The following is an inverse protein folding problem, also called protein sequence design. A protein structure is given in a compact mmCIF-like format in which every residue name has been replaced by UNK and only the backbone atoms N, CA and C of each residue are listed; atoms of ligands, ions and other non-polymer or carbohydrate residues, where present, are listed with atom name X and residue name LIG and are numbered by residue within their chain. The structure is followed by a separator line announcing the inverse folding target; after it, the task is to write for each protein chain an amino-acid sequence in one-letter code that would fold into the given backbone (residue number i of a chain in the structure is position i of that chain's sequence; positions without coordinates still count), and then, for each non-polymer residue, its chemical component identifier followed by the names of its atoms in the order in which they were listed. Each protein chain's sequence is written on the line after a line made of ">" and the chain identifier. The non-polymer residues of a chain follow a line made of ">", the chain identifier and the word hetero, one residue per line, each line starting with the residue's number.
data_IF_781971259434
#
_entry.id   IF_781971259434
#
_cell.length_a   1.000
_cell.length_b   1.000
_cell.length_c   1.000
_cell.angle_alpha   90.00
_cell.angle_beta   90.00
_cell.angle_gamma   90.00
#
_symmetry.space_group_name_H-M   'P 1'
#
loop_
_entity.id
_entity.type
_entity.pdbx_description
1 polymer ?
#
# COMPACT_ATOMS: atom_id res chain seq x y z
N UNK A 1 23.90 4.26 -22.41
CA UNK A 1 22.39 4.17 -21.67
C UNK A 1 21.69 2.78 -21.43
N UNK A 2 21.82 1.92 -20.36
CA UNK A 2 21.39 0.93 -20.19
C UNK A 2 19.42 0.48 -20.38
N UNK A 3 19.12 0.25 -21.12
CA UNK A 3 17.75 0.17 -21.57
C UNK A 3 17.50 -1.05 -20.41
N UNK A 4 16.95 -0.65 -19.15
CA UNK A 4 16.46 -1.23 -18.41
C UNK A 4 15.35 -2.02 -19.04
N UNK A 5 14.66 -3.68 -18.78
CA UNK A 5 14.05 -4.04 -18.97
C UNK A 5 12.58 -4.13 -18.13
N UNK A 6 11.59 -4.07 -19.04
CA UNK A 6 9.94 -4.17 -18.06
C UNK A 6 10.38 -4.80 -16.56
N UNK A 7 11.00 -6.05 -16.10
CA UNK A 7 11.28 -6.70 -15.54
C UNK A 7 11.74 -6.58 -14.59
N UNK A 8 13.06 -5.84 -14.82
CA UNK A 8 13.99 -5.61 -14.10
C UNK A 8 13.67 -4.09 -13.15
N UNK A 9 12.33 -3.54 -13.73
CA UNK A 9 12.23 -2.15 -13.45
C UNK A 9 10.90 -2.80 -12.50
N UNK A 10 10.13 -3.31 -12.51
CA UNK A 10 9.00 -4.15 -11.49
C UNK A 10 9.87 -4.69 -10.30
N UNK A 11 11.00 -5.45 -10.64
CA UNK A 11 11.64 -5.86 -9.37
C UNK A 11 12.23 -4.88 -8.62
N UNK A 12 12.90 -3.33 -8.91
CA UNK A 12 13.20 -2.68 -8.65
C UNK A 12 12.03 -1.94 -7.98
N UNK A 13 10.77 -2.02 -8.54
CA UNK A 13 9.58 -1.17 -7.89
C UNK A 13 9.20 -2.25 -6.37
N UNK A 14 9.18 -3.47 -6.57
CA UNK A 14 9.16 -3.95 -4.98
C UNK A 14 9.97 -4.21 -3.94
N UNK A 15 11.13 -4.43 -4.60
CA UNK A 15 11.83 -3.96 -3.45
C UNK A 15 11.86 -2.00 -2.64
N UNK A 16 11.46 -1.03 -3.85
CA UNK A 16 11.19 -0.05 -3.16
C UNK A 16 9.98 0.34 -2.31
N UNK A 17 8.89 -0.60 -2.81
CA UNK A 17 7.73 -1.08 -1.99
C UNK A 17 8.11 -1.66 -1.14
N UNK A 18 8.75 -2.68 -1.03
CA UNK A 18 8.91 -3.46 0.44
C UNK A 18 9.97 -2.47 1.61
N UNK A 19 10.72 -1.81 1.07
CA UNK A 19 11.50 -1.42 1.19
C UNK A 19 10.47 0.34 3.01
N UNK A 20 9.51 0.36 1.89
CA UNK A 20 8.48 1.46 2.39
C UNK A 20 7.53 0.67 3.00
N UNK A 21 6.90 -0.72 3.14
CA UNK A 21 5.94 -1.18 3.89
C UNK A 21 7.22 -1.69 5.45
N UNK A 22 8.56 -1.51 5.41
CA UNK A 22 9.04 -1.99 6.53
C UNK A 22 9.09 -0.38 7.52
N UNK A 23 9.33 0.66 6.28
CA UNK A 23 9.78 2.08 7.22
C UNK A 23 8.22 2.17 7.61
N UNK A 24 7.28 2.04 7.36
CA UNK A 24 5.65 2.34 7.95
C UNK A 24 5.33 1.08 9.34
N UNK A 25 5.89 -0.04 9.01
CA UNK A 25 5.88 -0.37 10.24
C UNK A 25 6.53 0.04 11.78
N UNK A 26 7.63 0.80 11.24
CA UNK A 26 8.47 1.36 12.07
C UNK A 26 7.80 2.51 12.44
N UNK A 27 7.60 3.73 11.45
CA UNK A 27 7.31 4.61 11.62
C UNK A 27 5.22 5.04 11.33
N UNK A 28 4.39 3.98 12.38
CA UNK A 28 3.11 3.71 11.62
C UNK A 28 2.15 5.55 11.76
N UNK A 29 2.31 6.36 12.00
CA UNK A 29 1.70 7.60 12.02
C UNK A 29 1.74 8.09 10.42
N UNK A 30 2.43 7.96 9.62
CA UNK A 30 2.40 8.21 8.41
C UNK A 30 1.25 7.83 6.99
N UNK A 31 0.41 8.76 7.22
CA UNK A 31 -0.82 8.76 6.38
C UNK A 31 -0.57 8.52 5.30
N UNK A 32 0.20 9.51 4.67
CA UNK A 32 0.90 9.39 3.30
C UNK A 32 1.49 7.93 2.75
N UNK A 33 2.34 7.96 3.60
CA UNK A 33 3.17 6.89 3.40
C UNK A 33 2.30 5.09 3.17
N UNK A 34 1.26 5.16 3.94
CA UNK A 34 -0.18 3.91 3.89
C UNK A 34 -0.23 3.94 2.84
N UNK A 35 -1.22 5.58 2.59
CA UNK A 35 -1.71 5.02 1.37
C UNK A 35 -1.19 4.86 -0.16
N UNK A 36 0.13 5.60 0.14
CA UNK A 36 1.25 5.03 -0.67
C UNK A 36 1.24 3.71 -1.04
N UNK A 37 1.70 2.99 -0.36
CA UNK A 37 2.32 1.56 -0.15
C UNK A 37 0.51 0.96 -0.69
N UNK A 38 -0.49 1.23 -0.08
CA UNK A 38 -1.84 0.31 -0.61
C UNK A 38 -2.17 0.91 -1.80
N UNK A 39 -1.69 1.63 -2.74
CA UNK A 39 -1.67 1.89 -3.87
C UNK A 39 -0.78 1.21 -4.99
N UNK A 40 0.29 1.38 -4.34
CA UNK A 40 1.70 1.03 -4.55
C UNK A 40 1.30 -0.82 -5.11
N UNK A 41 1.17 -1.69 -4.12
CA UNK A 41 0.14 -2.75 -4.18
C UNK A 41 -0.71 -3.27 -4.81
N UNK A 42 -1.79 -2.27 -5.19
CA UNK A 42 -2.96 -2.63 -6.04
C UNK A 42 -2.10 -2.43 -7.70
N UNK A 43 -1.39 -1.55 -7.86
CA UNK A 43 -0.89 -0.87 -8.96
C UNK A 43 -0.14 -2.43 -9.59
N UNK A 44 0.95 -3.01 -8.77
CA UNK A 44 1.55 -4.00 -9.24
C UNK A 44 0.72 -5.09 -8.91
N UNK A 45 -0.58 -5.39 -8.79
CA UNK A 45 -1.32 -6.46 -9.31
C UNK A 45 -1.65 -7.31 -7.66
N UNK A 46 -0.98 -6.90 -6.96
CA UNK A 46 -0.73 -7.76 -5.63
C UNK A 46 -1.65 -7.19 -4.58
N UNK A 47 -2.85 -7.30 -4.82
CA UNK A 47 -4.71 -7.33 -4.05
C UNK A 47 -4.12 -8.04 -2.90
N UNK A 48 -3.65 -8.73 -2.50
CA UNK A 48 -3.88 -9.07 -1.50
C UNK A 48 -2.76 -8.54 0.17
N UNK A 49 -1.49 -8.40 -0.85
CA UNK A 49 -0.76 -7.52 0.02
C UNK A 49 -1.21 -5.56 0.32
N UNK A 50 -1.52 -5.28 -0.85
CA UNK A 50 -2.71 -3.65 -0.49
C UNK A 50 -3.55 -3.73 0.88
N UNK A 51 -4.38 -5.14 0.64
CA UNK A 51 -5.71 -5.08 1.73
C UNK A 51 -4.95 -5.60 3.24
N UNK A 52 -3.94 -5.91 2.94
CA UNK A 52 -2.57 -6.53 4.51
C UNK A 52 -2.54 -4.82 5.10
N UNK A 53 -1.98 -4.23 3.87
CA UNK A 53 -1.37 -2.58 4.09
C UNK A 53 -2.93 -1.92 4.91
N UNK A 54 -3.92 -2.07 4.12
CA UNK A 54 -5.16 -1.43 4.69
C UNK A 54 -5.14 -1.75 5.75
N UNK A 55 -5.17 -3.18 6.31
CA UNK A 55 -5.77 -3.51 7.84
C UNK A 55 -4.55 -2.84 8.53
N UNK A 56 -3.17 -2.52 8.61
CA UNK A 56 -2.24 -2.45 9.23
C UNK A 56 -2.78 -0.80 9.35
N UNK A 57 -2.69 -0.03 8.28
CA UNK A 57 -2.71 0.76 8.26
C UNK A 57 -4.30 1.56 8.94
N UNK A 58 -5.31 1.10 9.35
CA UNK A 58 -6.42 0.90 9.83
C UNK A 58 -6.19 0.30 11.48
N UNK A 59 -5.38 -0.91 12.16
CA UNK A 59 -4.63 -0.71 12.79
C UNK A 59 -4.01 0.26 13.73
N UNK A 60 -2.92 1.01 12.64
CA UNK A 60 -1.93 2.12 13.23
C UNK A 60 -2.57 2.97 14.15
N UNK A 61 -3.91 3.55 12.98
CA UNK A 61 -4.65 4.86 13.50
C UNK A 61 -5.68 4.75 14.02
N UNK A 62 -6.67 2.89 14.22
CA UNK A 62 -7.48 3.04 15.17
C UNK A 62 -8.88 3.06 14.04
N UNK A 63 -9.52 1.70 14.23
CA UNK A 63 -11.00 1.57 13.06
C UNK A 63 -11.70 2.87 12.68
N UNK A 64 -11.80 3.20 14.31
CA UNK A 64 -12.85 4.47 14.50
C UNK A 64 -12.58 6.14 14.14
N UNK A 65 -10.96 6.20 13.36
CA UNK A 65 -10.56 6.87 13.20
C UNK A 65 -10.43 7.98 11.66
N UNK A 66 -10.89 9.21 11.43
CA UNK A 66 -10.66 9.73 10.67
C UNK A 66 -9.90 9.38 9.57
N UNK A 67 -8.22 8.96 9.45
CA UNK A 67 -7.18 8.31 8.85
C UNK A 67 -7.73 6.88 8.52
N UNK A 68 -8.60 6.28 8.98
CA UNK A 68 -9.38 4.90 8.93
C UNK A 68 -9.82 4.63 7.88
N UNK A 69 -11.18 5.69 8.09
CA UNK A 69 -12.04 5.75 7.32
C UNK A 69 -11.64 6.64 5.70
N UNK A 70 -10.39 7.42 5.51
CA UNK A 70 -9.66 7.63 4.67
C UNK A 70 -9.48 6.63 3.66
N UNK A 71 -8.39 5.55 4.90
CA UNK A 71 -7.85 4.71 4.04
C UNK A 71 -8.93 3.82 3.43
N UNK A 72 -9.91 3.05 3.66
CA UNK A 72 -11.02 2.70 3.31
C UNK A 72 -11.57 3.16 2.50
N UNK A 73 -12.22 4.27 2.34
CA UNK A 73 -12.69 5.22 1.30
C UNK A 73 -11.81 5.07 -0.20
N UNK A 74 -10.19 5.52 -0.32
CA UNK A 74 -9.01 5.15 -0.51
C UNK A 74 -9.19 3.58 -1.35
N UNK A 75 -9.17 2.58 -1.08
CA UNK A 75 -9.42 1.53 -0.95
C UNK A 75 -9.99 0.54 -1.86
N UNK A 76 -11.71 1.47 -1.73
CA UNK A 76 -12.34 1.09 -2.32
C UNK A 76 -12.43 1.89 -3.55
N UNK A 77 -11.78 2.63 -4.15
CA UNK A 77 -11.37 3.52 -4.90
C UNK A 77 -9.94 3.19 -6.31
N UNK A 78 -9.91 2.17 -5.48
CA UNK A 78 -7.96 1.05 -6.04
C UNK A 78 -9.10 -0.28 -6.33
N UNK A 79 -10.89 -0.70 -6.22
CA UNK A 79 -11.27 -1.67 -6.04
C UNK A 79 -10.93 -3.03 -5.51
N UNK A 80 -10.22 -2.66 -4.17
CA UNK A 80 -10.02 -3.74 -3.40
C UNK A 80 -10.65 -3.87 -2.15
N UNK A 81 -12.25 -3.30 -2.87
CA UNK A 81 -13.16 -3.54 -1.88
C UNK A 81 -13.43 -5.13 -2.38
N UNK A 82 -13.85 -5.82 -1.31
CA UNK A 82 -14.24 -7.05 -1.14
C UNK A 82 -14.87 -7.53 -2.71
N UNK A 83 -14.74 -8.48 -3.94
CA UNK A 83 -15.54 -8.48 -4.93
C UNK A 83 -16.45 -9.64 -4.19
N UNK A 84 -17.44 -9.44 -3.62
CA UNK A 84 -18.60 -10.69 -3.57
C UNK A 84 -18.57 -11.49 -4.90
#
# INVERSE_FOLDING_TARGET
>A
AQQMSPQDREAMIETMVASLDEKLKQNPRDVEGWMRLIRSYAVLGKADQARDALGRAIAAFGADSEEAKKFTAFAVTLGLAATE
#
